data_IF_389268641848
#
_entry.id   IF_389268641848
#
_cell.length_a   1.000
_cell.length_b   1.000
_cell.length_c   1.000
_cell.angle_alpha   90.00
_cell.angle_beta   90.00
_cell.angle_gamma   90.00
#
_symmetry.space_group_name_H-M   'P 1'
#
loop_
_entity.id
_entity.type
_entity.pdbx_description
1 polymer ?
#
# COMPACT_ATOMS: atom_id res chain seq x y z
N UNK A 1 10.29 17.56 13.58
CA UNK A 1 9.05 16.48 13.36
C UNK A 1 9.52 15.27 12.80
N UNK A 2 9.85 14.10 13.21
CA UNK A 2 10.32 13.19 12.88
C UNK A 2 9.65 12.40 11.43
N UNK A 3 10.35 12.28 10.23
CA UNK A 3 9.43 11.88 9.26
C UNK A 3 9.59 10.37 9.38
N UNK A 4 8.21 9.85 9.49
CA UNK A 4 7.98 8.51 9.74
C UNK A 4 7.50 7.50 8.61
N UNK A 5 9.01 6.73 7.84
CA UNK A 5 8.23 6.37 6.65
C UNK A 5 7.75 4.73 6.98
N UNK A 6 6.48 4.59 6.04
CA UNK A 6 5.89 3.79 6.23
C UNK A 6 5.82 2.26 5.05
N UNK A 7 6.34 1.13 4.96
CA UNK A 7 6.00 0.11 4.25
C UNK A 7 4.83 0.21 3.48
N UNK A 8 4.68 -0.38 2.74
CA UNK A 8 3.54 -0.26 1.43
C UNK A 8 2.82 -1.22 1.91
N UNK A 9 2.52 -2.12 2.77
CA UNK A 9 1.91 -2.57 3.50
C UNK A 9 0.85 -2.11 4.62
N UNK A 10 1.29 -0.95 5.13
CA UNK A 10 1.14 0.31 6.49
C UNK A 10 0.35 1.09 5.54
N UNK A 11 0.20 1.37 4.22
CA UNK A 11 -0.10 2.57 3.90
C UNK A 11 -1.79 2.07 3.49
N UNK A 12 -2.18 2.59 3.81
CA UNK A 12 -4.00 3.04 3.39
C UNK A 12 -4.11 3.76 2.22
N UNK A 13 -3.87 3.06 1.08
CA UNK A 13 -3.85 3.57 -0.35
C UNK A 13 -5.18 3.31 -0.88
N UNK A 14 -5.67 4.68 -1.07
CA UNK A 14 -6.44 5.11 -2.13
C UNK A 14 -8.25 5.18 -1.61
N UNK A 15 -8.07 4.59 -0.24
CA UNK A 15 -9.41 4.32 0.47
C UNK A 15 -10.34 5.94 0.57
N UNK A 16 -9.42 7.30 0.31
CA UNK A 16 -9.91 8.46 0.57
C UNK A 16 -11.02 8.17 -0.76
N UNK A 17 -11.09 7.31 -1.73
CA UNK A 17 -12.00 7.52 -3.63
C UNK A 17 -12.98 6.56 -3.15
N UNK A 18 -12.61 5.32 -2.05
CA UNK A 18 -13.92 4.65 -1.97
C UNK A 18 -14.88 5.43 -1.10
N UNK A 19 -14.44 6.00 0.09
CA UNK A 19 -14.78 6.89 1.00
C UNK A 19 -16.13 7.89 0.40
N UNK A 20 -15.27 8.82 -0.22
CA UNK A 20 -16.19 9.42 -1.34
C UNK A 20 -17.47 8.90 -2.47
N UNK A 21 -16.75 7.71 -3.30
CA UNK A 21 -17.50 6.93 -3.80
C UNK A 21 -18.75 6.72 -2.71
N UNK A 22 -18.52 6.22 -1.39
CA UNK A 22 -19.57 5.01 -0.87
C UNK A 22 -20.36 6.38 -0.34
N UNK A 23 -20.06 7.31 0.01
CA UNK A 23 -20.18 8.23 0.02
C UNK A 23 -21.95 8.82 -0.40
N UNK A 24 -20.98 9.32 -2.14
CA UNK A 24 -22.25 9.41 -3.21
C UNK A 24 -23.13 8.58 -3.61
N UNK A 25 -23.23 7.33 -3.64
CA UNK A 25 -23.12 6.07 -3.70
C UNK A 25 -25.06 6.07 -3.34
N UNK A 26 -24.71 5.81 -1.44
CA UNK A 26 -25.83 5.65 -0.62
C UNK A 26 -26.49 7.42 -0.99
N UNK A 27 -26.11 8.09 -1.27
CA UNK A 27 -26.71 9.63 -1.08
C UNK A 27 -27.90 10.10 -2.39
N UNK A 28 -27.21 9.17 -3.65
CA UNK A 28 -28.11 8.54 -4.40
C UNK A 28 -29.06 8.04 -4.51
N UNK A 29 -28.82 6.83 -3.69
CA UNK A 29 -29.92 5.93 -3.50
C UNK A 29 -31.02 6.58 -2.64
N UNK A 30 -30.43 7.44 -1.68
CA UNK A 30 -31.61 7.56 -0.44
C UNK A 30 -31.89 8.66 -1.46
N UNK A 31 -31.32 9.40 -2.06
CA UNK A 31 -32.45 10.41 -2.86
C UNK A 31 -33.43 9.61 -3.84
N UNK A 32 -33.03 8.44 -4.49
CA UNK A 32 -34.18 7.75 -5.39
C UNK A 32 -35.05 6.86 -4.43
N UNK A 33 -35.19 6.67 -3.14
CA UNK A 33 -36.17 6.26 -2.48
C UNK A 33 -36.86 7.36 -2.03
N UNK A 34 -36.50 8.26 -1.67
CA UNK A 34 -37.55 9.57 -1.35
C UNK A 34 -38.31 10.08 -2.79
N UNK A 35 -37.46 9.92 -4.31
CA UNK A 35 -38.78 10.93 -5.15
C UNK A 35 -39.55 9.60 -5.91
N UNK A 36 -39.14 8.08 -5.79
CA UNK A 36 -39.59 7.00 -6.58
C UNK A 36 -39.93 5.99 -5.86
N UNK A 37 -39.78 5.97 -4.77
CA UNK A 37 -40.43 4.69 -3.60
C UNK A 37 -39.16 3.40 -3.34
N UNK A 38 -39.40 2.62 -2.54
CA UNK A 38 -38.27 1.96 -2.53
C UNK A 38 -38.28 0.01 -3.39
N UNK A 39 -38.33 0.27 -5.10
CA UNK A 39 -38.34 -0.49 -5.34
C UNK A 39 -37.38 -1.73 -5.31
N UNK A 40 -37.82 -3.03 -5.37
CA UNK A 40 -36.80 -3.86 -5.88
C UNK A 40 -35.00 -3.99 -6.52
N UNK A 41 -34.97 -2.93 -7.55
CA UNK A 41 -33.54 -2.47 -8.11
C UNK A 41 -33.07 -1.70 -7.12
N UNK A 42 -33.58 -0.47 -6.42
CA UNK A 42 -33.15 0.24 -4.96
C UNK A 42 -32.29 -0.97 -4.40
N UNK A 43 -32.93 -1.94 -3.70
CA UNK A 43 -32.06 -2.84 -2.63
C UNK A 43 -31.27 -3.57 -3.25
N UNK A 44 -31.44 -3.69 -4.53
CA UNK A 44 -30.16 -4.60 -5.00
C UNK A 44 -29.13 -3.56 -5.15
N UNK A 45 -28.91 -2.48 -5.46
CA UNK A 45 -28.26 -1.20 -5.70
C UNK A 45 -27.53 -1.25 -3.87
N UNK A 46 -28.22 -1.22 -3.16
CA UNK A 46 -28.31 -1.23 -1.70
C UNK A 46 -27.06 -2.32 -1.37
N UNK A 47 -27.46 -3.63 -1.57
CA UNK A 47 -26.75 -4.54 -1.15
C UNK A 47 -25.22 -4.61 -2.86
N UNK A 48 -25.23 -3.79 -3.50
CA UNK A 48 -23.76 -4.26 -4.35
C UNK A 48 -23.67 -3.03 -3.46
N UNK A 49 -23.68 -1.55 -3.22
CA UNK A 49 -22.72 -1.15 -2.33
C UNK A 49 -21.97 -1.43 -1.12
N UNK A 50 -22.40 -2.85 -0.34
CA UNK A 50 -21.81 -3.33 1.03
C UNK A 50 -20.34 -3.68 0.27
N UNK A 51 -20.00 -4.06 -1.37
CA UNK A 51 -18.96 -4.97 -1.78
C UNK A 51 -17.59 -3.35 -1.30
N UNK A 52 -17.78 -2.12 -2.26
CA UNK A 52 -16.46 -0.56 -1.68
C UNK A 52 -16.60 -0.64 -0.25
N UNK A 53 -17.70 -0.74 0.74
CA UNK A 53 -17.55 -0.45 1.96
C UNK A 53 -16.71 -1.89 2.57
N UNK A 54 -17.11 -2.96 2.01
CA UNK A 54 -16.57 -4.05 2.72
C UNK A 54 -14.64 -3.87 2.08
N UNK A 55 -14.73 -3.59 1.26
CA UNK A 55 -13.33 -3.32 0.84
C UNK A 55 -12.14 -2.25 1.45
N UNK A 56 -13.13 -1.20 1.81
CA UNK A 56 -12.25 0.21 2.68
C UNK A 56 -11.97 -0.75 4.15
N UNK A 57 -12.64 -1.34 4.55
CA UNK A 57 -12.96 -1.69 5.96
C UNK A 57 -11.92 -2.64 5.70
N UNK A 58 -11.73 -3.49 4.60
CA UNK A 58 -10.27 -4.45 4.66
C UNK A 58 -9.00 -4.44 4.40
N UNK A 59 -9.01 -3.26 3.93
CA UNK A 59 -7.70 -2.44 3.64
C UNK A 59 -7.29 -1.75 4.79
N UNK A 60 -8.51 -0.72 5.36
CA UNK A 60 -7.64 -0.10 6.75
C UNK A 60 -7.66 -1.31 7.67
N UNK A 61 -8.41 -2.59 7.71
CA UNK A 61 -8.23 -3.53 9.39
C UNK A 61 -6.90 -3.96 8.92
N UNK A 62 -6.29 -3.96 7.77
CA UNK A 62 -5.41 -4.91 7.01
C UNK A 62 -3.99 -4.06 7.35
N UNK A 63 -4.11 -2.64 6.72
CA UNK A 63 -3.18 -1.40 7.35
C UNK A 63 -3.10 -1.06 8.67
N UNK A 64 -3.97 -1.29 10.03
CA UNK A 64 -4.06 -1.01 10.58
C UNK A 64 -3.42 -2.43 11.54
N UNK A 65 -3.48 -3.38 11.34
CA UNK A 65 -2.70 -4.75 12.09
C UNK A 65 -1.49 -4.50 11.63
N UNK A 66 -0.85 -4.16 10.00
CA UNK A 66 0.80 -3.85 10.05
C UNK A 66 1.12 -3.00 11.19
N UNK A 67 0.54 -1.87 10.97
CA UNK A 67 1.19 -0.86 11.84
C UNK A 67 0.94 -1.31 13.46
N UNK A 68 -0.01 -2.05 13.98
CA UNK A 68 0.05 -2.67 15.07
C UNK A 68 1.62 -3.29 15.56
N UNK A 69 1.81 -4.34 14.59
CA UNK A 69 3.09 -5.64 14.85
C UNK A 69 4.22 -4.43 14.63
N UNK A 70 3.82 -3.50 13.94
CA UNK A 70 5.05 -2.95 14.07
C UNK A 70 5.79 -2.25 15.34
N UNK A 71 4.04 -1.38 15.91
CA UNK A 71 4.50 -0.66 16.99
C UNK A 71 4.75 -2.11 18.10
N UNK A 72 4.20 -3.11 18.37
CA UNK A 72 4.66 -3.97 19.40
C UNK A 72 6.08 -4.54 18.90
N UNK A 73 6.16 -4.52 17.77
CA UNK A 73 7.99 -4.99 17.30
C UNK A 73 8.73 -3.83 18.31
N UNK A 74 8.19 -2.51 17.96
CA UNK A 74 9.08 -1.74 18.30
C UNK A 74 9.16 -1.30 19.74
N UNK A 75 8.20 -1.63 20.89
CA UNK A 75 7.56 -1.72 22.12
C UNK A 75 8.78 -2.85 22.47
N UNK A 76 8.62 -4.13 22.21
CA UNK A 76 8.48 -5.58 22.68
C UNK A 76 9.47 -6.33 22.29
N UNK A 77 10.04 -5.88 21.55
CA UNK A 77 11.20 -6.77 19.85
C UNK A 77 12.78 -5.92 20.86
N UNK A 78 13.07 -7.03 19.93
CA UNK A 78 15.02 -6.80 20.00
C UNK A 78 15.50 -5.45 19.12
N UNK A 79 16.09 -4.84 19.77
CA UNK A 79 16.88 -3.17 19.09
C UNK A 79 17.87 -3.65 18.56
N UNK A 80 18.73 -3.39 17.35
CA UNK A 80 20.00 -3.64 17.00
C UNK A 80 20.41 -2.54 15.51
N UNK A 81 21.53 -1.97 15.84
CA UNK A 81 22.26 -1.40 14.96
C UNK A 81 22.13 -2.01 13.40
N UNK A 82 22.02 -1.71 12.50
CA UNK A 82 22.00 -2.14 11.05
C UNK A 82 22.78 -1.13 10.13
N UNK A 83 23.51 -1.40 9.14
CA UNK A 83 23.43 -0.88 7.79
C UNK A 83 23.19 -1.25 6.74
N UNK A 84 22.44 -0.28 6.22
CA UNK A 84 22.20 -0.14 4.89
C UNK A 84 23.03 -0.60 3.88
N UNK A 85 23.55 -1.47 3.19
CA UNK A 85 24.30 -1.88 2.03
C UNK A 85 23.94 -1.91 0.55
N UNK A 86 22.51 -1.84 0.54
CA UNK A 86 22.00 -1.86 -0.70
C UNK A 86 20.59 -1.67 -0.91
N UNK A 87 19.74 -1.29 -2.37
CA UNK A 87 18.75 -1.38 -2.66
C UNK A 87 17.94 -2.32 -3.53
N UNK A 88 17.30 -3.13 -3.18
CA UNK A 88 16.51 -3.82 -4.74
C UNK A 88 15.44 -3.05 -5.01
N UNK A 89 15.39 -3.55 -6.07
CA UNK A 89 14.27 -2.83 -6.74
C UNK A 89 12.93 -3.95 -7.30
N UNK A 90 12.10 -4.51 -6.81
CA UNK A 90 10.89 -5.51 -7.04
C UNK A 90 9.65 -4.60 -8.45
N UNK A 91 9.85 -4.75 -9.02
CA UNK A 91 8.67 -4.49 -10.08
C UNK A 91 7.27 -5.52 -10.26
N UNK A 92 6.39 -4.99 -9.78
CA UNK A 92 4.94 -6.41 -9.56
C UNK A 92 4.38 -5.54 -11.08
N UNK A 93 4.42 -6.50 -11.78
CA UNK A 93 3.06 -6.55 -12.97
C UNK A 93 1.92 -6.31 -12.89
N UNK A 94 1.01 -5.47 -13.25
CA UNK A 94 -0.26 -5.19 -13.39
C UNK A 94 -1.14 -4.87 -14.34
N UNK A 95 -1.83 -5.61 -14.88
CA UNK A 95 -2.62 -4.91 -16.39
C UNK A 95 -3.59 -3.88 -15.60
N UNK A 96 -3.52 -3.13 -16.83
CA UNK A 96 -4.13 -1.77 -16.42
C UNK A 96 -5.26 -1.41 -17.76
N UNK A 97 -6.49 -1.17 -17.68
CA UNK A 97 -7.50 -0.71 -18.83
C UNK A 97 -7.84 -1.58 -19.59
N UNK A 98 -8.63 -1.00 -20.42
CA UNK A 98 -9.58 -2.47 -22.10
C UNK A 98 -8.56 -3.27 -22.54
N UNK A 99 -7.57 -2.00 -22.96
CA UNK A 99 -6.53 -3.22 -24.17
C UNK A 99 -4.95 -3.49 -22.82
N UNK A 100 -5.06 -4.47 -21.65
CA UNK A 100 -4.33 -5.14 -21.13
C UNK A 100 -3.15 -4.38 -21.61
N UNK A 101 -3.01 -3.06 -21.16
CA UNK A 101 -1.86 -2.86 -20.78
C UNK A 101 -0.85 -3.07 -19.81
N UNK A 102 0.68 -3.67 -20.20
CA UNK A 102 1.55 -3.88 -18.73
C UNK A 102 1.62 -3.43 -18.00
N UNK A 103 1.40 -2.56 -17.10
CA UNK A 103 2.19 -1.66 -15.73
C UNK A 103 2.94 -2.50 -14.62
N UNK A 104 3.50 -1.73 -14.08
CA UNK A 104 4.42 -2.45 -13.03
C UNK A 104 4.15 -1.47 -11.91
N UNK A 105 4.05 -2.17 -10.79
CA UNK A 105 4.09 -1.36 -9.31
C UNK A 105 5.38 -1.88 -8.97
N UNK A 106 6.21 -0.44 -8.97
CA UNK A 106 8.03 -0.70 -8.11
C UNK A 106 7.57 -0.34 -6.71
N UNK A 107 8.23 -1.69 -6.60
CA UNK A 107 8.94 -1.95 -4.71
C UNK A 107 9.86 -1.65 -4.25
N UNK A 108 10.51 -0.98 -3.40
CA UNK A 108 11.90 -1.04 -3.01
C UNK A 108 11.83 -1.40 -1.75
N UNK A 109 13.12 -2.68 -1.89
CA UNK A 109 13.63 -3.25 -0.30
C UNK A 109 14.79 -2.88 -0.50
N UNK A 110 15.16 -2.45 1.18
CA UNK A 110 16.67 -2.06 1.55
C UNK A 110 17.13 -3.44 1.82
N UNK A 111 18.40 -4.14 1.60
CA UNK A 111 19.37 -4.84 2.20
C UNK A 111 20.24 -4.48 3.16
N UNK A 112 20.07 -4.92 4.55
CA UNK A 112 20.36 -4.08 5.82
C UNK A 112 20.89 -5.23 6.48
N UNK A 113 22.71 -4.79 6.82
CA UNK A 113 23.30 -5.84 7.61
C UNK A 113 23.59 -5.39 8.80
N UNK A 114 23.18 -6.53 9.71
CA UNK A 114 23.01 -6.35 11.01
C UNK A 114 24.28 -7.38 11.49
N UNK A 115 24.83 -7.03 12.81
CA UNK A 115 26.26 -7.36 13.19
C UNK A 115 25.57 -8.32 14.68
N UNK A 116 25.30 -9.43 14.68
CA UNK A 116 25.44 -10.02 16.05
C UNK A 116 26.43 -9.16 17.19
N UNK A 117 25.81 -8.79 18.02
CA UNK A 117 26.94 -8.12 19.34
C UNK A 117 27.69 -9.30 19.78
N UNK A 118 27.13 -10.54 20.33
CA UNK A 118 27.51 -11.39 20.88
C UNK A 118 28.14 -12.65 19.70
N UNK A 119 28.52 -12.73 18.69
CA UNK A 119 28.90 -13.56 18.26
C UNK A 119 29.85 -12.74 17.05
N UNK A 120 29.79 -11.78 16.91
CA UNK A 120 30.15 -10.87 15.77
C UNK A 120 29.97 -10.94 14.12
N UNK A 121 28.86 -12.13 14.15
CA UNK A 121 28.29 -12.86 12.79
C UNK A 121 27.75 -11.40 12.17
N UNK A 122 27.74 -11.05 10.21
CA UNK A 122 27.07 -9.89 10.17
C UNK A 122 25.93 -10.98 8.91
N UNK A 123 24.87 -11.01 9.59
CA UNK A 123 24.08 -11.02 8.56
C UNK A 123 22.87 -10.22 7.48
N UNK A 124 22.59 -10.64 6.43
CA UNK A 124 22.11 -9.31 5.39
C UNK A 124 20.48 -9.69 5.89
N UNK A 125 19.51 -9.15 5.91
CA UNK A 125 18.32 -9.14 5.88
C UNK A 125 17.89 -8.27 5.39
N UNK A 126 16.65 -8.16 4.26
CA UNK A 126 15.60 -7.34 3.55
C UNK A 126 14.60 -7.04 4.61
N UNK A 127 14.91 -5.60 3.91
CA UNK A 127 13.36 -4.98 4.46
C UNK A 127 12.32 -5.20 3.52
N UNK A 128 11.15 -4.42 4.73
CA UNK A 128 9.52 -4.35 3.85
C UNK A 128 10.00 -3.80 2.62
N UNK A 129 8.57 -3.96 1.63
CA UNK A 129 9.09 -2.93 0.62
C UNK A 129 8.36 -1.69 0.66
N UNK A 130 9.08 -1.36 0.10
CA UNK A 130 8.24 0.81 0.32
C UNK A 130 8.02 0.98 -1.04
N UNK A 131 7.11 1.91 -1.23
CA UNK A 131 6.48 2.59 -2.48
C UNK A 131 7.49 3.58 -3.24
N UNK A 132 8.10 4.36 -2.77
CA UNK A 132 9.48 5.29 -2.57
C UNK A 132 10.29 4.81 -2.76
N UNK A 133 11.30 5.47 -3.55
CA UNK A 133 12.64 5.25 -3.29
C UNK A 133 13.57 6.01 -2.12
N UNK A 134 13.26 5.28 -1.18
CA UNK A 134 13.47 6.08 -0.04
C UNK A 134 15.11 6.22 0.48
N UNK A 135 15.84 5.56 -0.10
CA UNK A 135 17.19 5.54 -0.09
C UNK A 135 18.04 6.92 -0.79
N UNK A 136 16.80 7.35 -1.64
CA UNK A 136 17.42 8.84 -2.27
C UNK A 136 17.05 10.12 -1.13
N UNK A 137 16.28 9.93 -0.31
CA UNK A 137 16.19 10.59 0.85
C UNK A 137 16.79 10.60 2.25
N UNK A 138 17.46 9.48 2.28
CA UNK A 138 18.64 9.09 2.91
C UNK A 138 19.87 9.98 3.18
N UNK A 139 20.49 10.49 4.59
CA UNK A 139 21.60 10.66 4.50
C UNK A 139 22.64 10.41 5.21
N UNK A 140 22.45 9.02 5.76
CA UNK A 140 23.35 7.82 6.27
C UNK A 140 22.49 6.22 6.07
N UNK A 141 23.71 5.61 5.90
CA UNK A 141 23.56 3.70 5.59
C UNK A 141 23.14 3.48 7.42
N UNK A 142 23.49 4.14 8.33
CA UNK A 142 22.81 3.77 9.49
C UNK A 142 21.60 3.99 9.95
N UNK A 143 20.47 2.71 10.27
CA UNK A 143 19.41 2.35 10.77
C UNK A 143 19.41 1.76 12.41
N UNK A 144 18.35 1.77 12.53
CA UNK A 144 17.93 1.13 13.87
C UNK A 144 16.65 -0.30 13.57
N UNK A 145 17.03 -1.34 13.75
CA UNK A 145 16.21 -2.71 13.03
C UNK A 145 16.08 -3.14 14.42
N UNK A 146 14.12 -3.48 14.46
CA UNK A 146 13.84 -4.10 15.32
C UNK A 146 13.02 -5.03 15.11
N UNK A 147 13.59 -6.13 15.85
CA UNK A 147 12.79 -7.31 15.14
C UNK A 147 11.76 -8.19 16.16
N UNK A 148 10.88 -8.60 15.71
CA UNK A 148 10.03 -9.18 16.29
C UNK A 148 10.27 -10.34 17.40
N UNK A 149 9.28 -10.56 18.11
CA UNK A 149 9.46 -11.44 19.54
C UNK A 149 9.54 -12.77 18.67
N UNK A 150 9.14 -13.03 17.32
CA UNK A 150 9.09 -14.48 16.74
C UNK A 150 10.33 -14.53 15.98
N UNK A 151 10.92 -13.24 16.03
CA UNK A 151 12.53 -13.52 14.69
C UNK A 151 12.55 -13.24 13.71
N UNK A 152 11.49 -13.48 12.79
CA UNK A 152 10.98 -13.39 11.59
C UNK A 152 10.82 -12.05 10.34
N UNK A 153 10.28 -11.10 11.27
CA UNK A 153 10.16 -9.97 11.23
C UNK A 153 10.90 -8.72 11.45
N UNK A 154 11.40 -8.07 10.79
CA UNK A 154 12.17 -6.74 10.67
C UNK A 154 11.52 -5.88 10.26
N UNK A 155 11.99 -4.54 11.27
CA UNK A 155 11.09 -3.46 10.81
C UNK A 155 12.45 -2.38 10.75
N UNK A 156 12.40 -1.31 10.61
CA UNK A 156 13.41 0.03 10.14
C UNK A 156 12.95 0.99 11.01
N UNK A 157 13.99 1.60 11.39
CA UNK A 157 13.66 2.50 12.03
C UNK A 157 14.51 3.73 12.53
N UNK A 158 14.24 4.94 13.12
CA UNK A 158 15.28 5.98 12.82
C UNK A 158 16.03 6.45 12.00
N UNK A 159 15.67 6.21 10.86
CA UNK A 159 16.75 7.22 9.26
C UNK A 159 17.06 8.19 9.32
N UNK A 160 18.03 8.27 9.32
CA UNK A 160 18.95 10.07 9.12
C UNK A 160 17.88 10.34 7.82
N UNK A 161 17.47 11.69 7.59
CA UNK A 161 17.03 11.98 6.37
C UNK A 161 18.17 13.41 5.84
N UNK A 162 17.95 13.44 4.33
CA UNK A 162 18.79 14.61 3.87
C UNK A 162 18.28 15.99 4.43
N UNK A 163 19.04 17.35 4.73
CA UNK A 163 18.51 18.24 4.87
C UNK A 163 17.79 19.06 3.31
N UNK A 164 18.98 18.47 2.58
CA UNK A 164 18.05 18.96 1.52
C UNK A 164 18.53 17.94 -0.04
N UNK A 165 17.34 17.78 -0.99
CA UNK A 165 17.41 16.72 -1.69
C UNK A 165 18.88 17.11 -2.48
N UNK A 166 19.42 18.00 -2.95
CA UNK A 166 20.45 18.36 -3.51
C UNK A 166 22.17 17.43 -2.78
N UNK A 167 21.60 17.06 -1.41
CA UNK A 167 22.60 16.51 -0.45
C UNK A 167 23.22 15.06 -1.31
N UNK A 168 24.41 14.72 -1.19
CA UNK A 168 24.39 13.43 -1.41
C UNK A 168 24.10 12.28 -0.46
N UNK A 169 23.67 11.28 -1.47
CA UNK A 169 22.72 10.13 -0.95
C UNK A 169 23.93 9.10 -0.81
N UNK A 170 22.99 8.26 0.25
CA UNK A 170 23.75 7.01 0.56
C UNK A 170 24.83 5.74 -0.32
N UNK A 171 24.40 6.35 -1.76
CA UNK A 171 24.56 5.11 -2.77
C UNK A 171 24.81 6.05 -3.59
N UNK A 172 25.50 7.53 -3.86
CA UNK A 172 25.59 8.33 -5.30
C UNK A 172 26.49 8.31 -5.64
N UNK A 173 27.63 7.14 -4.99
CA UNK A 173 28.80 7.06 -5.40
C UNK A 173 28.91 5.79 -6.31
N UNK A 174 27.92 4.78 -6.10
CA UNK A 174 27.79 3.06 -6.12
C UNK A 174 26.28 2.89 -7.61
N UNK A 175 26.71 2.33 -8.46
CA UNK A 175 25.53 1.82 -9.32
C UNK A 175 24.86 1.04 -8.35
N UNK A 176 23.61 0.93 -8.41
CA UNK A 176 22.53 0.29 -8.03
C UNK A 176 22.41 -1.06 -8.82
N UNK A 177 22.62 -2.07 -8.22
CA UNK A 177 22.69 -3.20 -9.69
C UNK A 177 21.19 -3.81 -8.60
N UNK A 178 19.96 -3.29 -9.31
CA UNK A 178 18.38 -4.01 -9.07
C UNK A 178 18.15 -5.50 -9.99
N UNK A 179 17.79 -5.99 -8.82
CA UNK A 179 17.84 -7.50 -9.11
C UNK A 179 16.07 -7.30 -9.32
N UNK A 180 15.65 -7.67 -10.65
CA UNK A 180 14.12 -7.34 -10.91
C UNK A 180 13.50 -8.59 -10.78
N UNK A 181 12.63 -8.99 -9.47
CA UNK A 181 12.26 -10.11 -9.56
C UNK A 181 10.64 -9.79 -10.15
N UNK A 182 10.09 -10.61 -10.94
CA UNK A 182 8.82 -10.61 -10.87
C UNK A 182 7.79 -11.01 -9.89
N UNK A 183 6.04 -10.56 -9.83
CA UNK A 183 5.58 -11.27 -9.16
C UNK A 183 4.17 -10.83 -8.52
N UNK A 184 2.79 -11.44 -9.16
CA UNK A 184 1.38 -10.99 -9.63
C UNK A 184 0.44 -11.44 -8.35
N UNK A 185 -0.66 -11.00 -8.16
CA UNK A 185 -1.57 -10.40 -9.14
C UNK A 185 -2.80 -10.04 -8.19
N UNK A 186 -3.61 -9.00 -8.75
CA UNK A 186 -4.87 -8.55 -7.91
C UNK A 186 -5.78 -7.62 -8.82
N UNK A 187 -6.75 -8.73 -9.35
CA UNK A 187 -7.88 -7.40 -10.40
C UNK A 187 -9.29 -8.89 -10.39
N UNK A 188 -9.58 -9.00 -9.06
CA UNK A 188 -11.03 -9.20 -9.38
C UNK A 188 -11.28 -8.25 -9.13
N UNK A 189 -11.22 -7.29 -8.23
CA UNK A 189 -11.86 -5.89 -7.87
C UNK A 189 -12.47 -5.02 -9.08
N UNK A 190 -11.22 -5.15 -9.38
CA UNK A 190 -11.59 -3.79 -10.46
C UNK A 190 -12.65 -3.89 -11.90
N UNK A 191 -12.56 -5.22 -12.16
CA UNK A 191 -13.58 -5.71 -13.21
C UNK A 191 -15.23 -5.56 -12.70
N UNK A 192 -15.39 -5.76 -11.41
CA UNK A 192 -16.51 -6.05 -11.01
C UNK A 192 -17.13 -4.57 -10.87
N UNK A 193 -16.19 -3.87 -10.58
CA UNK A 193 -16.26 -2.40 -10.70
C UNK A 193 -16.81 -1.84 -11.75
N UNK A 194 -16.05 -1.89 -12.76
CA UNK A 194 -16.92 -1.59 -14.23
C UNK A 194 -17.91 -2.10 -14.94
N UNK A 195 -17.26 -3.52 -14.81
CA UNK A 195 -19.64 -3.79 -15.08
C UNK A 195 -20.59 -3.16 -13.80
N UNK A 196 -20.40 -2.81 -13.06
CA UNK A 196 -21.37 -2.38 -11.99
C UNK A 196 -21.82 -0.92 -12.70
N UNK A 197 -20.85 -0.09 -12.52
CA UNK A 197 -20.93 1.23 -12.86
C UNK A 197 -21.59 1.43 -14.82
N UNK A 198 -21.03 0.22 -15.64
CA UNK A 198 -22.25 0.33 -17.29
C UNK A 198 -23.08 0.10 -16.60
N UNK A 199 -23.44 -1.01 -15.84
CA UNK A 199 -24.80 -1.22 -15.71
C UNK A 199 -25.76 0.25 -15.10
N UNK A 200 -24.97 0.92 -13.95
CA UNK A 200 -26.34 1.78 -13.51
C UNK A 200 -25.97 3.01 -14.22
N UNK A 201 -24.97 3.34 -15.86
CA UNK A 201 -25.20 4.17 -16.70
C UNK A 201 -26.41 3.96 -17.21
N UNK A 202 -26.45 2.42 -17.21
CA UNK A 202 -27.52 1.94 -18.60
C UNK A 202 -28.86 2.25 -17.84
N UNK A 203 -29.05 1.75 -16.62
CA UNK A 203 -30.23 2.09 -15.88
C UNK A 203 -30.90 3.64 -15.89
N UNK A 204 -29.65 4.69 -15.51
CA UNK A 204 -30.21 6.17 -16.04
C UNK A 204 -30.47 6.25 -16.99
N UNK A 205 -30.37 5.88 -18.54
CA UNK A 205 -30.24 5.99 -19.67
C UNK A 205 -31.56 5.39 -19.60
N UNK A 206 -32.04 4.32 -19.48
CA UNK A 206 -33.72 3.84 -19.71
C UNK A 206 -34.36 4.22 -18.77
N UNK A 207 -34.28 4.97 -17.75
CA UNK A 207 -35.64 5.26 -16.56
C UNK A 207 -35.61 6.48 -17.64
N UNK A 208 -34.84 7.02 -18.25
CA UNK A 208 -34.54 8.71 -18.82
C UNK A 208 -35.52 8.52 -20.26
N UNK A 209 -35.94 6.99 -20.60
CA UNK A 209 -36.49 7.27 -21.90
C UNK A 209 -38.07 7.23 -21.78
N UNK A 210 -38.54 6.56 -20.75
CA UNK A 210 -40.04 6.47 -20.60
C UNK A 210 -41.25 7.76 -20.71
N UNK A 211 -41.05 8.50 -21.64
CA UNK A 211 -42.20 9.99 -21.33
C UNK A 211 -43.19 8.38 -22.53
#
# INVERSE_FOLDING_TARGET
MKQKIRPAEEEIGNVAFIFLFVILWYSALLGSVMSGGAGITVILFFVAGLLPVYSAVTMIRRALFYRKQRADAIAYGQSQPGRIQGVVRQDVPYYSGKNRTLRYHRYYYLKVDITDPVTGVTNTIQSQGYRKPIHRYLASEQVRVYTDRSGWKYYLEDFRFKERMSDPGIFDDRPLEFEETMAGNGRVVQIIFVIVFILMILSMFMEGGAL
#
